data_IF_374786088685
#
_entry.id   IF_374786088685
#
_cell.length_a   1.000
_cell.length_b   1.000
_cell.length_c   1.000
_cell.angle_alpha   90.00
_cell.angle_beta   90.00
_cell.angle_gamma   90.00
#
_symmetry.space_group_name_H-M   'P 1'
#
loop_
_entity.id
_entity.type
_entity.pdbx_description
1 polymer ?
2 non-polymer ?
3 water ?
#
# COMPACT_ATOMS: atom_id res chain seq x y z
N UNK A 2 -11.33 4.41 -13.12
CA UNK A 2 -10.00 4.98 -12.93
C UNK A 2 -9.14 4.79 -14.18
N UNK A 3 -8.26 5.70 -14.37
CA UNK A 3 -7.40 5.70 -15.54
C UNK A 3 -6.17 4.81 -15.28
N UNK A 4 -5.85 3.86 -16.17
CA UNK A 4 -4.67 3.00 -15.94
C UNK A 4 -3.41 3.83 -15.86
N UNK A 5 -2.54 3.46 -14.92
CA UNK A 5 -1.31 4.17 -14.63
C UNK A 5 -0.07 3.33 -14.91
N UNK A 6 0.98 3.99 -15.40
CA UNK A 6 2.30 3.35 -15.42
C UNK A 6 2.65 2.88 -14.01
N UNK A 7 3.16 1.65 -13.89
CA UNK A 7 3.52 1.06 -12.62
C UNK A 7 2.38 0.39 -11.88
N UNK A 8 1.17 0.40 -12.45
CA UNK A 8 0.01 -0.16 -11.80
C UNK A 8 -0.07 -1.67 -12.05
N UNK A 9 -0.43 -2.40 -11.01
CA UNK A 9 -0.64 -3.83 -11.11
C UNK A 9 -1.98 -4.09 -11.78
N UNK A 10 -2.02 -5.15 -12.59
CA UNK A 10 -3.25 -5.65 -13.18
C UNK A 10 -3.31 -7.15 -12.95
N UNK A 11 -4.54 -7.67 -12.94
CA UNK A 11 -4.79 -9.09 -13.13
C UNK A 11 -5.28 -9.27 -14.56
N UNK A 12 -4.69 -10.19 -15.28
CA UNK A 12 -5.09 -10.42 -16.66
C UNK A 12 -6.40 -11.19 -16.68
N UNK A 13 -7.39 -10.65 -17.37
CA UNK A 13 -8.71 -11.26 -17.46
C UNK A 13 -8.83 -12.19 -18.66
N UNK A 14 -8.24 -11.81 -19.77
CA UNK A 14 -8.29 -12.57 -21.00
C UNK A 14 -6.92 -12.46 -21.66
N UNK A 15 -6.39 -13.60 -22.10
CA UNK A 15 -5.12 -13.64 -22.80
C UNK A 15 -4.32 -14.87 -22.41
N UNK A 16 -3.13 -14.99 -23.00
CA UNK A 16 -2.23 -16.11 -22.72
C UNK A 16 -2.08 -16.29 -21.22
N UNK A 17 -1.82 -15.22 -20.49
CA UNK A 17 -1.50 -15.28 -19.07
C UNK A 17 -2.70 -14.92 -18.23
N UNK A 18 -3.90 -15.34 -18.68
CA UNK A 18 -5.12 -15.14 -17.92
C UNK A 18 -4.91 -15.59 -16.49
N UNK A 19 -5.42 -14.76 -15.57
CA UNK A 19 -5.41 -14.95 -14.14
C UNK A 19 -4.07 -14.64 -13.49
N UNK A 20 -3.05 -14.24 -14.24
CA UNK A 20 -1.79 -13.83 -13.66
C UNK A 20 -1.74 -12.32 -13.47
N UNK A 21 -0.83 -11.91 -12.62
CA UNK A 21 -0.57 -10.50 -12.35
C UNK A 21 0.49 -9.96 -13.31
N UNK A 22 0.34 -8.70 -13.68
CA UNK A 22 1.32 -8.05 -14.51
C UNK A 22 1.38 -6.58 -14.14
N UNK A 23 2.24 -5.84 -14.85
CA UNK A 23 2.47 -4.43 -14.57
C UNK A 23 2.24 -3.64 -15.84
N UNK A 24 1.53 -2.53 -15.73
CA UNK A 24 1.40 -1.60 -16.85
C UNK A 24 2.70 -0.81 -16.99
N UNK A 25 3.33 -0.89 -18.17
CA UNK A 25 4.57 -0.19 -18.40
C UNK A 25 4.46 0.93 -19.41
N UNK A 26 3.39 1.00 -20.19
CA UNK A 26 3.16 2.09 -21.13
C UNK A 26 1.66 2.23 -21.30
N UNK A 27 1.19 3.47 -21.41
CA UNK A 27 -0.23 3.68 -21.71
C UNK A 27 -0.34 4.39 -23.05
N UNK A 28 -1.07 3.77 -23.99
CA UNK A 28 -1.48 4.50 -25.18
C UNK A 28 -2.56 5.52 -24.82
N UNK A 29 -3.61 5.05 -24.14
CA UNK A 29 -4.71 5.88 -23.65
C UNK A 29 -5.45 5.04 -22.60
N UNK A 30 -6.65 5.44 -22.22
CA UNK A 30 -7.40 4.67 -21.24
C UNK A 30 -7.91 3.35 -21.80
N UNK A 31 -7.80 3.14 -23.10
CA UNK A 31 -8.28 1.89 -23.68
C UNK A 31 -7.20 0.86 -23.92
N UNK A 32 -5.96 1.29 -24.17
CA UNK A 32 -4.90 0.35 -24.50
C UNK A 32 -3.63 0.69 -23.73
N UNK A 33 -3.00 -0.36 -23.20
CA UNK A 33 -1.76 -0.23 -22.44
C UNK A 33 -0.84 -1.37 -22.87
N UNK A 34 0.40 -1.28 -22.46
CA UNK A 34 1.35 -2.38 -22.59
C UNK A 34 1.68 -2.91 -21.21
N UNK A 35 1.77 -4.25 -21.13
CA UNK A 35 2.08 -4.94 -19.88
C UNK A 35 3.32 -5.80 -20.02
N UNK A 36 3.98 -5.99 -18.89
CA UNK A 36 5.08 -6.94 -18.74
C UNK A 36 5.23 -7.23 -17.26
N UNK A 37 5.75 -8.41 -16.95
CA UNK A 37 5.98 -8.82 -15.57
C UNK A 37 7.45 -9.07 -15.25
N UNK A 38 8.35 -8.99 -16.24
CA UNK A 38 9.75 -9.23 -16.00
C UNK A 38 10.14 -10.69 -15.87
N UNK A 39 9.19 -11.62 -16.07
CA UNK A 39 9.42 -13.04 -15.80
C UNK A 39 8.81 -13.82 -16.97
N UNK A 40 7.49 -14.09 -16.94
CA UNK A 40 6.80 -14.78 -18.04
C UNK A 40 6.71 -13.91 -19.27
N UNK A 41 6.66 -12.61 -19.07
CA UNK A 41 6.66 -11.64 -20.16
C UNK A 41 7.69 -10.56 -19.83
N UNK A 42 8.86 -10.67 -20.44
CA UNK A 42 9.93 -9.73 -20.26
C UNK A 42 9.63 -8.46 -21.02
N UNK A 43 10.38 -7.38 -20.72
CA UNK A 43 10.11 -6.10 -21.35
C UNK A 43 10.24 -6.16 -22.86
N UNK A 44 11.16 -6.96 -23.39
CA UNK A 44 11.32 -7.02 -24.84
C UNK A 44 10.12 -7.68 -25.50
N UNK A 45 9.24 -8.32 -24.72
CA UNK A 45 8.03 -8.95 -25.22
C UNK A 45 6.77 -8.28 -24.66
N UNK A 46 6.89 -7.03 -24.23
CA UNK A 46 5.75 -6.34 -23.65
C UNK A 46 4.59 -6.39 -24.63
N UNK A 47 3.38 -6.52 -24.10
CA UNK A 47 2.19 -6.84 -24.89
C UNK A 47 1.14 -5.74 -24.79
N UNK A 48 0.64 -5.31 -25.96
CA UNK A 48 -0.45 -4.35 -25.99
C UNK A 48 -1.75 -5.05 -25.59
N UNK A 49 -2.46 -4.46 -24.63
CA UNK A 49 -3.69 -5.05 -24.14
C UNK A 49 -4.80 -4.01 -24.16
N UNK A 50 -5.98 -4.47 -24.54
CA UNK A 50 -7.20 -3.71 -24.31
C UNK A 50 -7.57 -3.76 -22.84
N UNK A 51 -7.94 -2.61 -22.26
CA UNK A 51 -8.31 -2.60 -20.85
C UNK A 51 -9.50 -3.49 -20.53
N UNK A 52 -10.34 -3.84 -21.51
CA UNK A 52 -11.40 -4.81 -21.25
C UNK A 52 -10.85 -6.16 -20.80
N UNK A 53 -9.60 -6.45 -21.12
CA UNK A 53 -8.99 -7.73 -20.81
C UNK A 53 -8.11 -7.69 -19.59
N UNK A 54 -8.19 -6.62 -18.80
CA UNK A 54 -7.40 -6.45 -17.60
C UNK A 54 -8.29 -5.95 -16.47
N UNK A 55 -7.93 -6.34 -15.26
CA UNK A 55 -8.53 -5.77 -14.07
C UNK A 55 -7.51 -4.90 -13.38
N UNK A 56 -7.83 -3.62 -13.24
CA UNK A 56 -6.93 -2.71 -12.56
C UNK A 56 -6.94 -3.00 -11.08
N UNK A 57 -5.75 -3.08 -10.51
CA UNK A 57 -5.58 -3.31 -9.08
C UNK A 57 -5.10 -2.02 -8.45
N UNK A 58 -5.54 -1.75 -7.22
CA UNK A 58 -5.16 -0.52 -6.53
C UNK A 58 -3.78 -0.64 -5.87
N UNK A 59 -2.77 -0.77 -6.72
CA UNK A 59 -1.40 -0.88 -6.28
C UNK A 59 -0.54 -0.30 -7.39
N UNK A 60 0.26 0.69 -7.06
CA UNK A 60 1.09 1.37 -8.06
C UNK A 60 2.51 1.45 -7.52
N UNK A 61 3.48 1.10 -8.36
CA UNK A 61 4.88 1.13 -8.00
C UNK A 61 5.49 2.48 -8.34
N UNK A 62 5.87 3.28 -7.35
CA UNK A 62 6.56 4.53 -7.70
C UNK A 62 7.91 4.32 -8.32
N UNK A 63 8.57 3.22 -7.98
CA UNK A 63 9.89 2.95 -8.55
C UNK A 63 9.82 2.67 -10.03
N UNK A 64 8.80 1.92 -10.47
CA UNK A 64 8.63 1.67 -11.90
C UNK A 64 8.33 2.99 -12.60
N UNK A 65 7.45 3.81 -12.02
CA UNK A 65 7.12 5.10 -12.63
C UNK A 65 8.36 5.97 -12.75
N UNK A 66 9.20 5.99 -11.71
CA UNK A 66 10.41 6.80 -11.73
C UNK A 66 11.32 6.37 -12.86
N UNK A 67 11.51 5.07 -12.99
CA UNK A 67 12.41 4.58 -14.03
C UNK A 67 11.95 5.04 -15.41
N UNK A 68 10.65 4.92 -15.67
CA UNK A 68 10.13 5.37 -16.94
C UNK A 68 10.19 6.88 -17.09
N UNK A 69 9.80 7.62 -16.07
CA UNK A 69 9.80 9.08 -16.18
C UNK A 69 11.19 9.60 -16.51
N UNK A 70 12.22 9.04 -15.86
CA UNK A 70 13.56 9.57 -16.00
C UNK A 70 14.33 9.02 -17.17
N UNK A 71 14.08 7.79 -17.57
CA UNK A 71 14.90 7.14 -18.60
C UNK A 71 14.12 6.52 -19.74
N UNK A 72 12.81 6.37 -19.64
CA UNK A 72 12.01 5.75 -20.67
C UNK A 72 12.05 4.26 -20.69
N UNK A 73 12.59 3.61 -19.67
CA UNK A 73 12.58 2.16 -19.65
C UNK A 73 12.64 1.68 -18.22
N UNK A 74 12.44 0.35 -18.06
CA UNK A 74 12.49 -0.32 -16.75
C UNK A 74 13.15 -1.66 -16.98
N UNK A 75 13.84 -2.17 -15.99
CA UNK A 75 14.38 -3.52 -16.08
C UNK A 75 13.35 -4.57 -15.69
N UNK A 76 13.57 -5.77 -16.22
CA UNK A 76 12.78 -6.93 -15.81
C UNK A 76 12.81 -7.12 -14.31
N UNK A 77 14.00 -7.02 -13.70
CA UNK A 77 14.07 -7.27 -12.28
C UNK A 77 13.31 -6.25 -11.47
N UNK A 78 13.28 -4.99 -11.90
CA UNK A 78 12.50 -3.99 -11.18
C UNK A 78 11.00 -4.29 -11.26
N UNK A 79 10.54 -4.78 -12.41
CA UNK A 79 9.16 -5.23 -12.49
C UNK A 79 8.90 -6.44 -11.60
N UNK A 80 9.83 -7.40 -11.55
CA UNK A 80 9.64 -8.54 -10.68
C UNK A 80 9.52 -8.11 -9.23
N UNK A 81 10.37 -7.16 -8.81
CA UNK A 81 10.35 -6.72 -7.43
C UNK A 81 9.07 -5.93 -7.13
N UNK A 82 8.61 -5.13 -8.09
CA UNK A 82 7.33 -4.44 -7.88
C UNK A 82 6.20 -5.43 -7.64
N UNK A 83 6.16 -6.48 -8.45
CA UNK A 83 5.16 -7.52 -8.25
C UNK A 83 5.38 -8.28 -6.94
N UNK A 84 6.64 -8.52 -6.57
CA UNK A 84 6.89 -9.21 -5.31
C UNK A 84 6.33 -8.42 -4.14
N UNK A 85 6.47 -7.09 -4.15
CA UNK A 85 5.95 -6.27 -3.05
C UNK A 85 4.43 -6.38 -2.94
N UNK A 86 3.76 -6.44 -4.09
CA UNK A 86 2.33 -6.69 -4.13
C UNK A 86 2.00 -8.05 -3.51
N UNK A 87 2.73 -9.08 -3.94
CA UNK A 87 2.50 -10.42 -3.41
C UNK A 87 2.72 -10.48 -1.90
N UNK A 88 3.77 -9.81 -1.42
CA UNK A 88 4.03 -9.73 0.02
C UNK A 88 2.85 -9.16 0.77
N UNK A 89 2.29 -8.08 0.25
CA UNK A 89 1.16 -7.43 0.96
C UNK A 89 -0.01 -8.41 1.05
N UNK A 90 -0.27 -9.19 0.01
CA UNK A 90 -1.41 -10.07 -0.06
C UNK A 90 -1.06 -11.53 0.20
N UNK A 91 0.06 -11.79 0.88
CA UNK A 91 0.50 -13.16 1.04
C UNK A 91 -0.56 -14.03 1.70
N UNK A 92 -1.24 -13.53 2.72
CA UNK A 92 -2.23 -14.35 3.41
C UNK A 92 -3.43 -14.67 2.52
N UNK A 93 -3.77 -13.80 1.58
CA UNK A 93 -4.82 -14.11 0.60
C UNK A 93 -4.40 -15.19 -0.38
N UNK A 94 -3.10 -15.29 -0.66
CA UNK A 94 -2.59 -16.13 -1.73
C UNK A 94 -1.92 -17.41 -1.25
N UNK A 95 -1.71 -17.60 0.04
CA UNK A 95 -0.85 -18.68 0.54
C UNK A 95 -1.42 -20.07 0.33
N UNK A 96 -2.70 -20.22 0.10
CA UNK A 96 -3.25 -21.53 -0.18
C UNK A 96 -3.22 -21.86 -1.67
N UNK A 97 -2.72 -20.96 -2.50
CA UNK A 97 -2.61 -21.26 -3.91
C UNK A 97 -1.70 -22.43 -4.16
N UNK A 98 -2.02 -23.18 -5.21
CA UNK A 98 -1.27 -24.36 -5.60
C UNK A 98 -0.79 -24.23 -7.03
N UNK B 2 -14.82 13.75 14.47
CA UNK B 2 -13.51 14.43 14.43
C UNK B 2 -12.81 14.23 13.09
N UNK B 3 -12.02 15.24 12.70
CA UNK B 3 -11.22 15.20 11.47
C UNK B 3 -9.98 14.36 11.70
N UNK B 4 -9.70 13.31 10.89
CA UNK B 4 -8.54 12.46 11.17
C UNK B 4 -7.25 13.26 11.12
N UNK B 5 -6.37 13.00 12.08
CA UNK B 5 -5.13 13.74 12.22
C UNK B 5 -3.90 12.89 11.94
N UNK B 6 -2.87 13.55 11.40
CA UNK B 6 -1.56 12.93 11.31
C UNK B 6 -1.12 12.54 12.70
N UNK B 7 -0.65 11.32 12.84
CA UNK B 7 -0.23 10.82 14.13
C UNK B 7 -1.34 10.19 14.96
N UNK B 8 -2.56 10.21 14.47
CA UNK B 8 -3.67 9.65 15.24
C UNK B 8 -3.72 8.14 15.10
N UNK B 9 -4.03 7.49 16.20
CA UNK B 9 -4.23 6.05 16.21
C UNK B 9 -5.61 5.71 15.66
N UNK B 10 -5.66 4.61 14.92
CA UNK B 10 -6.90 4.02 14.42
C UNK B 10 -6.91 2.54 14.77
N UNK B 11 -8.12 2.01 14.95
CA UNK B 11 -8.34 0.57 14.86
C UNK B 11 -8.85 0.28 13.46
N UNK B 12 -8.28 -0.71 12.82
CA UNK B 12 -8.75 -1.11 11.51
C UNK B 12 -10.04 -1.91 11.66
N UNK B 13 -11.12 -1.40 11.08
CA UNK B 13 -12.42 -2.06 11.18
C UNK B 13 -12.60 -3.09 10.09
N UNK B 14 -12.14 -2.78 8.89
CA UNK B 14 -12.23 -3.68 7.75
C UNK B 14 -10.91 -3.60 7.01
N UNK B 15 -10.33 -4.75 6.72
CA UNK B 15 -9.06 -4.76 6.04
C UNK B 15 -8.24 -6.00 6.40
N UNK B 16 -7.10 -6.10 5.72
CA UNK B 16 -6.16 -7.19 5.98
C UNK B 16 -5.83 -7.33 7.45
N UNK B 17 -5.55 -6.20 8.11
CA UNK B 17 -5.12 -6.19 9.50
C UNK B 17 -6.24 -5.80 10.44
N UNK B 18 -7.43 -6.33 10.19
CA UNK B 18 -8.60 -6.04 11.01
C UNK B 18 -8.29 -6.18 12.49
N UNK B 19 -8.81 -5.24 13.27
CA UNK B 19 -8.74 -5.14 14.73
C UNK B 19 -7.36 -4.75 15.27
N UNK B 20 -6.34 -4.63 14.40
CA UNK B 20 -5.08 -4.08 14.86
C UNK B 20 -5.11 -2.56 14.80
N UNK B 21 -4.24 -1.96 15.61
CA UNK B 21 -4.08 -0.52 15.62
C UNK B 21 -2.98 -0.10 14.64
N UNK B 22 -3.22 1.04 14.03
CA UNK B 22 -2.28 1.63 13.10
C UNK B 22 -2.24 3.14 13.32
N UNK B 23 -1.40 3.81 12.55
CA UNK B 23 -1.20 5.26 12.65
C UNK B 23 -1.56 5.91 11.33
N UNK B 24 -2.28 7.04 11.39
CA UNK B 24 -2.51 7.85 10.20
C UNK B 24 -1.23 8.63 9.90
N UNK B 25 -0.67 8.43 8.71
CA UNK B 25 0.57 9.13 8.31
C UNK B 25 0.37 10.13 7.18
N UNK B 26 -0.78 10.14 6.52
CA UNK B 26 -1.05 11.10 5.48
C UNK B 26 -2.57 11.22 5.34
N UNK B 27 -3.02 12.44 5.14
CA UNK B 27 -4.43 12.73 4.87
C UNK B 27 -4.59 13.11 3.42
N UNK B 28 -5.50 12.43 2.72
CA UNK B 28 -5.96 12.99 1.46
C UNK B 28 -7.04 14.03 1.73
N UNK B 29 -8.01 13.68 2.56
CA UNK B 29 -9.07 14.56 3.05
C UNK B 29 -9.64 13.89 4.30
N UNK B 30 -10.85 14.27 4.71
CA UNK B 30 -11.39 13.62 5.90
C UNK B 30 -11.93 12.23 5.61
N UNK B 31 -12.00 11.86 4.32
CA UNK B 31 -12.54 10.58 3.90
C UNK B 31 -11.49 9.52 3.63
N UNK B 32 -10.31 9.92 3.17
CA UNK B 32 -9.27 8.99 2.78
C UNK B 32 -8.00 9.36 3.50
N UNK B 33 -7.35 8.36 4.10
CA UNK B 33 -6.09 8.55 4.77
C UNK B 33 -5.18 7.38 4.40
N UNK B 34 -3.89 7.56 4.65
CA UNK B 34 -2.93 6.48 4.53
C UNK B 34 -2.49 6.05 5.92
N UNK B 35 -2.44 4.75 6.16
CA UNK B 35 -2.04 4.19 7.44
C UNK B 35 -0.79 3.35 7.29
N UNK B 36 -0.02 3.32 8.37
CA UNK B 36 1.13 2.41 8.50
C UNK B 36 1.43 2.25 9.99
N UNK B 37 2.01 1.10 10.34
CA UNK B 37 2.35 0.79 11.72
C UNK B 37 3.84 0.51 11.92
N UNK B 38 4.65 0.55 10.86
CA UNK B 38 6.08 0.33 10.96
C UNK B 38 6.52 -1.11 11.13
N UNK B 39 5.57 -2.06 11.13
CA UNK B 39 5.78 -3.46 11.54
C UNK B 39 5.16 -4.38 10.47
N UNK B 40 3.86 -4.59 10.55
CA UNK B 40 3.05 -5.31 9.56
C UNK B 40 2.85 -4.49 8.31
N UNK B 41 2.88 -3.17 8.43
CA UNK B 41 2.73 -2.31 7.28
C UNK B 41 3.71 -1.16 7.42
N UNK B 42 4.82 -1.27 6.72
CA UNK B 42 5.84 -0.23 6.75
C UNK B 42 5.41 0.97 5.90
N UNK B 43 6.10 2.10 6.11
CA UNK B 43 5.73 3.33 5.44
C UNK B 43 5.69 3.15 3.91
N UNK B 44 6.63 2.38 3.34
CA UNK B 44 6.61 2.16 1.89
C UNK B 44 5.45 1.31 1.42
N UNK B 45 4.75 0.67 2.34
CA UNK B 45 3.60 -0.17 2.04
C UNK B 45 2.31 0.46 2.55
N UNK B 46 2.35 1.77 2.88
CA UNK B 46 1.21 2.43 3.48
C UNK B 46 -0.02 2.24 2.61
N UNK B 47 -1.16 2.11 3.25
CA UNK B 47 -2.40 1.74 2.59
C UNK B 47 -3.38 2.89 2.65
N UNK B 48 -3.94 3.24 1.49
CA UNK B 48 -5.00 4.22 1.45
C UNK B 48 -6.29 3.55 1.92
N UNK B 49 -6.89 4.13 2.95
CA UNK B 49 -8.10 3.61 3.56
C UNK B 49 -9.20 4.65 3.53
N UNK B 50 -10.40 4.20 3.24
CA UNK B 50 -11.58 5.01 3.49
C UNK B 50 -11.86 5.00 4.99
N UNK B 51 -12.22 6.17 5.54
CA UNK B 51 -12.52 6.26 6.97
C UNK B 51 -13.67 5.37 7.40
N UNK B 52 -14.54 4.94 6.47
CA UNK B 52 -15.54 3.96 6.82
C UNK B 52 -14.92 2.69 7.40
N UNK B 53 -13.66 2.41 7.04
CA UNK B 53 -12.99 1.17 7.39
C UNK B 53 -12.08 1.31 8.60
N UNK B 54 -12.14 2.45 9.28
CA UNK B 54 -11.27 2.76 10.40
C UNK B 54 -12.10 3.31 11.54
N UNK B 55 -11.66 3.06 12.76
CA UNK B 55 -12.21 3.70 13.95
C UNK B 55 -11.16 4.66 14.48
N UNK B 56 -11.48 5.95 14.51
CA UNK B 56 -10.56 6.91 15.09
C UNK B 56 -10.49 6.69 16.59
N UNK B 57 -9.29 6.66 17.12
CA UNK B 57 -9.05 6.54 18.54
C UNK B 57 -8.60 7.91 19.04
N UNK B 58 -9.01 8.26 20.27
CA UNK B 58 -8.62 9.53 20.89
C UNK B 58 -7.23 9.43 21.49
N UNK B 59 -6.26 9.25 20.60
CA UNK B 59 -4.84 9.25 20.96
C UNK B 59 -4.08 9.75 19.74
N UNK B 60 -3.30 10.80 19.92
CA UNK B 60 -2.47 11.36 18.86
C UNK B 60 -1.04 11.34 19.33
N UNK B 61 -0.15 10.78 18.52
CA UNK B 61 1.27 10.68 18.89
C UNK B 61 1.98 12.00 18.65
N UNK B 62 2.47 12.64 19.70
CA UNK B 62 3.20 13.89 19.47
C UNK B 62 4.51 13.65 18.74
N UNK B 63 5.14 12.50 18.91
CA UNK B 63 6.42 12.28 18.26
C UNK B 63 6.27 12.02 16.76
N UNK B 64 5.20 11.34 16.32
CA UNK B 64 4.95 11.24 14.89
C UNK B 64 4.72 12.62 14.31
N UNK B 65 3.94 13.45 15.00
CA UNK B 65 3.67 14.80 14.51
C UNK B 65 4.96 15.63 14.48
N UNK B 66 5.78 15.57 15.53
CA UNK B 66 7.04 16.29 15.50
C UNK B 66 7.90 15.80 14.37
N UNK B 67 7.93 14.47 14.15
CA UNK B 67 8.75 13.93 13.08
C UNK B 67 8.37 14.55 11.75
N UNK B 68 7.09 14.55 11.43
CA UNK B 68 6.67 15.14 10.16
C UNK B 68 6.95 16.63 10.12
N UNK B 69 6.67 17.34 11.21
CA UNK B 69 6.86 18.79 11.19
C UNK B 69 8.33 19.16 11.02
N UNK B 70 9.21 18.46 11.70
CA UNK B 70 10.63 18.83 11.71
C UNK B 70 11.44 18.22 10.57
N UNK B 71 11.01 17.09 10.03
CA UNK B 71 11.81 16.38 9.03
C UNK B 71 11.04 16.02 7.78
N UNK B 72 9.70 16.09 7.79
CA UNK B 72 8.90 15.68 6.66
C UNK B 72 8.70 14.19 6.48
N UNK B 73 9.15 13.38 7.43
CA UNK B 73 9.10 11.93 7.30
C UNK B 73 8.88 11.36 8.68
N UNK B 74 8.61 10.07 8.71
CA UNK B 74 8.61 9.28 9.93
C UNK B 74 9.28 7.96 9.65
N UNK B 75 10.04 7.45 10.62
CA UNK B 75 10.63 6.13 10.48
C UNK B 75 9.63 5.05 10.89
N UNK B 76 9.85 3.85 10.36
CA UNK B 76 9.03 2.72 10.78
C UNK B 76 9.15 2.49 12.28
N UNK B 77 10.37 2.59 12.81
CA UNK B 77 10.57 2.37 14.20
C UNK B 77 9.87 3.39 15.07
N UNK B 78 9.77 4.63 14.62
CA UNK B 78 9.03 5.61 15.40
C UNK B 78 7.54 5.28 15.43
N UNK B 79 6.98 4.80 14.31
CA UNK B 79 5.59 4.35 14.33
C UNK B 79 5.40 3.22 15.32
N UNK B 80 6.34 2.27 15.34
CA UNK B 80 6.22 1.16 16.28
C UNK B 80 6.22 1.66 17.72
N UNK B 81 7.09 2.63 18.00
CA UNK B 81 7.19 3.25 19.31
C UNK B 81 5.90 3.95 19.67
N UNK B 82 5.35 4.73 18.75
CA UNK B 82 4.13 5.47 19.02
C UNK B 82 2.98 4.51 19.33
N UNK B 83 2.88 3.42 18.58
CA UNK B 83 1.82 2.46 18.85
C UNK B 83 2.04 1.79 20.17
N UNK B 84 3.29 1.52 20.53
CA UNK B 84 3.52 0.91 21.81
C UNK B 84 3.10 1.82 22.96
N UNK B 85 3.29 3.15 22.84
CA UNK B 85 2.79 4.05 23.90
C UNK B 85 1.30 3.89 24.08
N UNK B 86 0.57 3.76 22.99
CA UNK B 86 -0.87 3.55 23.06
C UNK B 86 -1.17 2.20 23.71
N UNK B 87 -0.46 1.16 23.31
CA UNK B 87 -0.69 -0.15 23.91
C UNK B 87 -0.38 -0.12 25.39
N UNK B 88 0.62 0.66 25.81
CA UNK B 88 0.93 0.74 27.23
C UNK B 88 -0.23 1.34 28.02
N UNK B 89 -0.83 2.41 27.50
CA UNK B 89 -2.00 3.01 28.14
C UNK B 89 -3.02 1.94 28.45
N UNK B 90 -3.25 1.08 27.47
CA UNK B 90 -4.28 0.06 27.51
C UNK B 90 -3.69 -1.31 27.79
N UNK B 91 -2.55 -1.42 28.48
CA UNK B 91 -1.90 -2.73 28.54
C UNK B 91 -2.72 -3.76 29.28
N UNK B 92 -3.54 -3.34 30.25
CA UNK B 92 -4.38 -4.31 30.95
C UNK B 92 -5.30 -5.02 29.97
N UNK B 93 -5.68 -4.36 28.89
CA UNK B 93 -6.55 -5.00 27.91
C UNK B 93 -5.81 -6.07 27.10
N UNK B 94 -4.48 -6.17 27.20
CA UNK B 94 -3.71 -7.22 26.54
C UNK B 94 -3.77 -8.50 27.32
N UNK B 95 -4.23 -8.42 28.56
CA UNK B 95 -3.87 -9.36 29.58
C UNK B 95 -4.30 -10.76 29.17
N UNK B 96 -5.54 -10.89 28.68
CA UNK B 96 -6.12 -12.20 28.41
C UNK B 96 -5.97 -12.65 26.97
N UNK B 97 -5.30 -11.86 26.12
CA UNK B 97 -5.30 -12.15 24.70
C UNK B 97 -4.72 -13.51 24.38
N UNK B 98 -5.33 -14.16 23.40
CA UNK B 98 -4.88 -15.48 22.97
C UNK B 98 -4.62 -15.50 21.48
X LIG C 1 -1.44 -11.80 -21.99
X LIG D 1 -8.51 -16.67 -22.29
X LIG E 1 -13.52 -10.86 -21.66
X LIG F 1 -12.88 6.65 -27.88
X LIG G 1 7.39 -14.74 -24.61
X LIG H 1 10.86 -1.04 -21.18
X LIG I 1 -5.47 -2.81 6.27
X LIG J 1 -10.91 18.46 4.38
X LIG K 1 3.35 -5.66 3.55
X LIG L 1 -7.35 -4.43 2.42
X LIG M 1 7.09 9.27 5.21
X LIG N 1 1.79 17.03 11.30
X LIG O 1 0.61 17.22 19.24
X LIG P 1 -11.41 10.75 18.33
X LIG Q 1 4.61 9.24 20.95
X LIG R 1 0.51 -10.52 10.24
#
# INVERSE_FOLDING_TARGET
GPSPEIGQIVKIVKGRDRDQFSVIIKRVDDRFVYIADGDKRKVDRAKRKNMNHLKLIDHISPEVRHSFEETGKVTNGKLRFALKKFLEEHADLLKEGE
GPSPEIGQIVKIVKGRDRDQFSVIIKRVDDRFVYIADGDKRKVDRAKRKNMNHLKLIDHISPEVRHSFEETGKVTNGKLRFALKKFLEEHADLLKEGE
IOD I
IOD I
IOD I
IOD I
IOD I
IOD I
IOD I
IOD I
IOD I
IOD I
IOD I
IOD I
IOD I
IOD I
IOD I
IOD I
#
